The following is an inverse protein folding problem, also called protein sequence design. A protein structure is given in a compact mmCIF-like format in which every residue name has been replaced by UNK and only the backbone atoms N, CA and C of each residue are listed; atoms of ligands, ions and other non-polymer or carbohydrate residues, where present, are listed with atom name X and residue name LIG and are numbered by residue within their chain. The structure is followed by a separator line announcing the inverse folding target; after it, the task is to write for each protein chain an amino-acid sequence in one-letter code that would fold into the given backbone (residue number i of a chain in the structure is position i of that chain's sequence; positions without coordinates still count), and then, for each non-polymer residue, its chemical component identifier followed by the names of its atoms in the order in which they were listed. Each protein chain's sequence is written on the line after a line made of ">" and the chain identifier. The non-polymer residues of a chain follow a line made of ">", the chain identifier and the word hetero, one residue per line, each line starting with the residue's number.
data_IF_121262321005
#
_entry.id   IF_121262321005
#
_cell.length_a   1.000
_cell.length_b   1.000
_cell.length_c   1.000
_cell.angle_alpha   90.00
_cell.angle_beta   90.00
_cell.angle_gamma   90.00
#
_symmetry.space_group_name_H-M   'P 1'
#
loop_
_entity.id
_entity.type
_entity.pdbx_description
1 polymer ?
#
# COMPACT_ATOMS: atom_id res chain seq x y z
N UNK A 1 78.21 18.50 -2.98
CA UNK A 1 78.72 17.79 -2.12
C UNK A 1 78.26 16.44 -2.73
N UNK A 2 79.21 16.02 -3.62
CA UNK A 2 79.99 14.66 -3.03
C UNK A 2 78.90 12.78 -3.03
N UNK A 3 78.87 12.12 -3.36
CA UNK A 3 79.67 11.30 -4.63
C UNK A 3 79.12 10.30 -4.48
N UNK A 4 78.88 9.70 -5.90
CA UNK A 4 79.94 8.04 -6.39
C UNK A 4 78.54 7.35 -7.42
N UNK A 5 78.47 7.60 -8.56
CA UNK A 5 79.09 6.98 -9.64
C UNK A 5 79.40 5.23 -9.03
N UNK A 6 78.49 4.12 -10.14
CA UNK A 6 79.60 3.46 -11.06
C UNK A 6 78.56 2.75 -12.26
N UNK A 7 79.30 3.07 -13.43
CA UNK A 7 78.84 2.37 -14.43
C UNK A 7 79.77 0.58 -14.41
N UNK A 8 78.11 0.25 -15.39
CA UNK A 8 79.11 -0.55 -16.37
C UNK A 8 77.57 -1.63 -17.09
N UNK A 9 77.64 -1.35 -18.36
CA UNK A 9 76.87 -2.12 -19.26
C UNK A 9 76.71 -3.46 -19.44
N UNK A 10 76.25 -4.07 -19.82
CA UNK A 10 76.53 -5.21 -21.00
C UNK A 10 75.04 -5.42 -21.22
N UNK A 11 74.97 -4.92 -22.87
CA UNK A 11 73.60 -5.38 -23.61
C UNK A 11 73.55 -6.98 -23.80
N UNK A 12 72.39 -7.40 -23.52
CA UNK A 12 72.25 -8.98 -23.77
C UNK A 12 70.82 -9.01 -24.84
N UNK A 13 70.64 -8.65 -25.90
CA UNK A 13 69.37 -8.51 -26.73
C UNK A 13 68.92 -10.47 -26.13
N UNK A 14 67.58 -9.98 -25.60
CA UNK A 14 66.22 -10.98 -26.24
C UNK A 14 65.05 -10.49 -26.48
N UNK A 15 65.13 -10.54 -27.92
CA UNK A 15 63.62 -10.54 -28.25
C UNK A 15 62.23 -11.16 -28.03
N UNK A 16 61.89 -11.08 -26.74
CA UNK A 16 60.56 -12.26 -26.58
C UNK A 16 59.60 -11.39 -27.38
N UNK A 17 58.77 -11.42 -28.49
CA UNK A 17 57.75 -10.45 -28.61
C UNK A 17 56.44 -11.12 -27.61
N UNK A 18 56.01 -10.32 -26.96
CA UNK A 18 54.84 -10.87 -26.15
C UNK A 18 53.40 -10.41 -27.14
N UNK A 19 53.03 -11.10 -27.76
CA UNK A 19 51.52 -11.34 -27.89
C UNK A 19 50.48 -10.72 -26.92
N UNK A 20 50.47 -9.55 -26.65
CA UNK A 20 49.37 -8.79 -25.83
C UNK A 20 48.07 -9.39 -26.75
N UNK A 21 47.50 -10.76 -26.42
CA UNK A 21 46.04 -11.02 -26.93
C UNK A 21 45.27 -10.24 -25.82
N UNK A 22 44.65 -8.90 -25.68
CA UNK A 22 43.52 -8.37 -25.19
C UNK A 22 42.36 -9.27 -25.29
N UNK A 23 42.35 -10.06 -23.51
CA UNK A 23 41.01 -10.60 -23.28
C UNK A 23 40.32 -9.51 -22.91
N UNK A 24 39.09 -9.39 -24.16
CA UNK A 24 37.95 -9.10 -23.99
C UNK A 24 37.21 -9.72 -22.54
N UNK A 25 37.07 -9.13 -21.31
CA UNK A 25 36.27 -9.42 -20.05
C UNK A 25 34.99 -9.12 -21.08
N UNK A 26 34.05 -9.94 -21.11
CA UNK A 26 32.68 -9.68 -20.99
C UNK A 26 32.14 -9.12 -19.91
N UNK A 27 32.08 -8.11 -19.52
CA UNK A 27 31.01 -7.90 -18.52
C UNK A 27 29.65 -8.34 -18.63
N UNK A 28 29.40 -9.37 -18.17
CA UNK A 28 27.77 -9.85 -18.70
C UNK A 28 27.16 -8.96 -17.45
N UNK A 29 26.11 -8.30 -18.29
CA UNK A 29 25.11 -7.44 -17.53
C UNK A 29 24.28 -8.28 -16.50
N UNK A 30 24.68 -8.38 -14.98
CA UNK A 30 23.99 -8.62 -14.49
C UNK A 30 22.64 -8.22 -14.28
N UNK A 31 21.61 -8.94 -14.89
CA UNK A 31 20.13 -8.68 -15.13
C UNK A 31 20.11 -7.83 -13.45
N UNK A 32 19.20 -6.51 -13.08
CA UNK A 32 18.50 -5.76 -12.10
C UNK A 32 17.62 -7.45 -12.28
N UNK A 33 17.47 -7.94 -10.69
CA UNK A 33 16.63 -8.93 -10.32
C UNK A 33 15.23 -8.17 -10.47
N UNK A 34 15.15 -7.69 -11.27
CA UNK A 34 13.01 -7.42 -11.16
C UNK A 34 12.67 -8.18 -11.03
N UNK A 35 11.68 -7.61 -9.23
CA UNK A 35 10.70 -8.75 -9.00
C UNK A 35 9.85 -9.54 -9.80
N UNK A 36 10.24 -10.59 -10.08
CA UNK A 36 9.00 -11.43 -10.76
C UNK A 36 8.08 -11.95 -10.29
N UNK A 37 7.27 -11.18 -11.03
CA UNK A 37 5.91 -11.18 -11.76
C UNK A 37 6.29 -12.49 -12.06
N UNK A 38 5.53 -14.14 -11.30
CA UNK A 38 4.80 -15.10 -11.74
C UNK A 38 4.16 -14.28 -12.96
N UNK A 39 4.60 -15.00 -14.73
CA UNK A 39 3.50 -15.01 -15.41
C UNK A 39 2.69 -15.77 -15.05
N UNK A 40 1.51 -15.30 -14.57
CA UNK A 40 0.45 -15.87 -14.84
C UNK A 40 -0.08 -16.55 -16.28
N UNK A 41 -0.13 -17.50 -15.67
CA UNK A 41 -0.32 -18.48 -17.31
C UNK A 41 -1.62 -17.86 -18.16
N UNK A 42 -2.58 -17.58 -17.04
CA UNK A 42 -3.62 -17.09 -18.05
C UNK A 42 -3.95 -15.23 -17.21
N UNK A 43 -4.43 -14.53 -17.80
CA UNK A 43 -4.88 -13.17 -17.18
C UNK A 43 -5.74 -13.02 -15.84
N UNK A 44 -5.78 -12.29 -15.12
CA UNK A 44 -7.52 -12.73 -14.20
C UNK A 44 -7.84 -11.62 -14.98
N UNK A 45 -9.24 -12.06 -14.43
CA UNK A 45 -10.27 -10.80 -14.98
C UNK A 45 -10.14 -9.58 -14.23
N UNK A 46 -10.15 -9.69 -12.79
CA UNK A 46 -10.04 -8.98 -11.71
C UNK A 46 -8.14 -8.98 -11.00
N UNK A 47 -8.14 -7.66 -10.79
CA UNK A 47 -7.22 -6.89 -9.91
C UNK A 47 -7.35 -6.10 -8.67
N UNK A 48 -6.93 -6.51 -7.59
CA UNK A 48 -7.31 -5.75 -6.12
C UNK A 48 -5.93 -4.75 -6.50
N UNK A 49 -6.37 -3.80 -6.57
CA UNK A 49 -5.21 -2.55 -6.23
C UNK A 49 -5.42 -2.12 -5.10
N UNK A 50 -4.59 -2.65 -3.94
CA UNK A 50 -4.55 -2.38 -2.71
C UNK A 50 -3.35 -1.56 -2.18
N UNK A 51 -4.25 -1.14 -1.34
CA UNK A 51 -3.15 -0.04 -0.12
C UNK A 51 -3.34 -0.38 1.06
N UNK A 52 -2.32 -0.90 1.62
CA UNK A 52 -2.17 -1.17 3.15
C UNK A 52 -2.48 -0.01 3.55
N UNK A 53 -2.88 -0.58 5.44
CA UNK A 53 -2.63 0.98 6.52
C UNK A 53 -1.26 1.36 6.68
N UNK A 54 -1.26 2.38 7.58
CA UNK A 54 -0.45 3.21 8.39
C UNK A 54 0.74 2.36 9.14
N UNK A 55 2.17 2.11 8.48
CA UNK A 55 2.55 1.17 9.37
C UNK A 55 2.72 -0.30 9.48
N UNK A 56 1.77 -0.67 8.09
CA UNK A 56 1.65 -2.10 7.93
C UNK A 56 2.76 -2.61 6.58
N UNK A 57 3.89 -2.29 7.33
CA UNK A 57 4.75 -2.41 6.62
C UNK A 57 6.73 -2.82 7.11
N UNK A 58 7.64 -3.66 6.50
CA UNK A 58 9.02 -4.34 7.00
C UNK A 58 9.49 -3.82 8.46
N UNK A 59 9.81 -2.32 8.51
CA UNK A 59 9.91 -1.86 9.39
C UNK A 59 8.83 -2.15 11.35
N UNK A 60 7.91 -2.52 10.66
CA UNK A 60 7.18 -2.64 12.10
C UNK A 60 6.49 -3.80 12.00
N UNK A 61 6.92 -5.07 11.17
CA UNK A 61 7.11 -6.51 11.22
C UNK A 61 5.80 -6.70 10.81
N UNK A 62 4.60 -5.82 10.32
CA UNK A 62 3.53 -6.45 9.78
C UNK A 62 3.79 -6.14 7.82
N UNK A 63 4.49 -6.74 7.46
CA UNK A 63 5.39 -7.06 6.14
C UNK A 63 5.93 -9.02 6.31
N UNK A 64 4.51 -9.92 5.29
CA UNK A 64 4.68 -11.11 5.69
C UNK A 64 4.61 -11.68 4.64
N UNK A 65 4.84 -11.02 3.28
CA UNK A 65 4.98 -11.44 2.21
C UNK A 65 4.18 -11.83 1.08
N UNK A 66 4.47 -12.71 -0.06
CA UNK A 66 3.70 -13.02 -1.08
C UNK A 66 2.32 -13.93 -0.72
N UNK A 67 1.31 -13.51 -0.61
CA UNK A 67 -0.08 -14.46 -0.54
C UNK A 67 -1.12 -15.26 -1.20
N UNK A 68 -0.91 -16.21 -1.39
CA UNK A 68 -1.45 -17.40 -1.99
C UNK A 68 -3.77 -17.36 -1.45
N UNK A 69 -3.82 -16.57 -2.25
CA UNK A 69 -5.43 -16.94 -1.85
C UNK A 69 -6.12 -18.16 -1.83
N UNK A 70 -6.00 -18.65 -3.12
CA UNK A 70 -6.92 -20.00 -3.76
C UNK A 70 -5.73 -20.57 -4.50
N UNK A 71 -5.92 -22.04 -4.39
CA UNK A 71 -4.88 -23.17 -4.97
C UNK A 71 -4.99 -22.91 -6.68
N UNK A 72 -5.44 -22.38 -7.44
CA UNK A 72 -5.60 -22.38 -8.59
C UNK A 72 -5.40 -20.52 -8.91
N UNK A 73 -5.11 -19.42 -7.87
CA UNK A 73 -5.15 -17.97 -8.40
C UNK A 73 -3.53 -18.09 -8.02
N UNK A 74 -2.50 -16.78 -8.42
CA UNK A 74 -1.53 -16.51 -8.71
C UNK A 74 -1.57 -15.59 -7.25
N UNK A 75 -0.18 -15.67 -6.55
CA UNK A 75 0.95 -15.63 -5.49
C UNK A 75 0.29 -13.56 -5.83
N UNK A 76 -0.24 -12.67 -4.58
CA UNK A 76 0.06 -11.58 -4.87
C UNK A 76 1.57 -11.11 -4.20
N UNK A 77 1.56 -9.54 -5.13
CA UNK A 77 2.86 -9.30 -4.17
C UNK A 77 3.11 -9.04 -2.73
N UNK A 78 2.26 -9.07 -2.19
CA UNK A 78 2.47 -9.36 -0.66
C UNK A 78 2.32 -8.01 0.40
N UNK A 79 2.33 -6.63 -0.37
CA UNK A 79 2.77 -5.84 0.23
C UNK A 79 0.81 -5.30 0.72
N UNK A 80 0.03 -6.08 0.84
CA UNK A 80 -1.25 -5.67 0.82
C UNK A 80 -1.83 -5.48 2.56
N UNK A 81 -0.85 -5.84 3.40
CA UNK A 81 -1.23 -5.45 5.38
C UNK A 81 -1.90 -6.84 5.28
N UNK A 82 -2.18 -7.02 6.67
CA UNK A 82 -2.58 -8.12 6.53
C UNK A 82 -4.18 -7.71 7.59
N UNK A 83 -4.74 -6.61 6.97
CA UNK A 83 -6.28 -6.77 7.34
C UNK A 83 -6.94 -6.61 6.09
N UNK A 84 -6.51 -6.36 5.13
CA UNK A 84 -6.86 -7.29 3.67
C UNK A 84 -6.56 -8.03 2.97
N UNK A 85 -5.31 -9.07 3.62
CA UNK A 85 -5.24 -10.59 3.35
C UNK A 85 -5.74 -11.16 4.30
N UNK A 86 -5.80 -10.76 5.11
CA UNK A 86 -7.42 -11.53 6.15
C UNK A 86 -8.79 -11.26 5.67
N UNK A 87 -9.28 -10.31 5.19
CA UNK A 87 -10.53 -10.12 3.98
C UNK A 87 -10.42 -11.00 2.52
N UNK A 88 -9.16 -11.30 1.86
CA UNK A 88 -9.40 -11.72 0.78
C UNK A 88 -9.44 -13.38 1.43
N UNK A 89 -8.68 -13.90 2.37
CA UNK A 89 -8.53 -15.29 2.94
C UNK A 89 -9.90 -15.48 3.40
N UNK A 90 -10.94 -14.45 4.04
CA UNK A 90 -12.13 -14.93 4.05
C UNK A 90 -13.15 -14.93 3.05
N UNK A 91 -12.85 -14.23 1.87
CA UNK A 91 -13.37 -14.45 0.47
C UNK A 91 -13.49 -15.72 0.32
N UNK A 92 -12.34 -16.46 -0.09
CA UNK A 92 -12.12 -17.65 -0.79
C UNK A 92 -12.66 -18.82 0.35
N UNK A 93 -12.51 -18.76 1.37
CA UNK A 93 -12.63 -19.36 2.97
C UNK A 93 -13.83 -19.37 3.00
N UNK A 94 -14.82 -18.64 2.32
CA UNK A 94 -16.49 -18.52 2.52
C UNK A 94 -16.86 -18.75 1.32
N UNK A 95 -16.10 -18.51 -0.05
CA UNK A 95 -17.00 -18.72 -1.52
C UNK A 95 -15.63 -19.51 -2.01
N UNK A 96 -14.97 -20.89 -1.36
CA UNK A 96 -13.92 -21.82 -2.43
C UNK A 96 -14.43 -21.25 -3.88
N UNK A 97 -13.34 -21.07 -4.72
CA UNK A 97 -12.69 -20.67 -6.31
C UNK A 97 -13.28 -18.85 -6.29
N UNK A 98 -13.51 -18.28 -5.37
CA UNK A 98 -13.76 -16.95 -5.79
C UNK A 98 -12.83 -15.94 -6.09
N UNK A 99 -11.45 -16.36 -5.83
CA UNK A 99 -10.00 -15.68 -5.85
C UNK A 99 -9.35 -16.53 -7.22
N UNK A 100 -9.78 -17.19 -7.74
CA UNK A 100 -9.35 -18.13 -8.60
C UNK A 100 -8.49 -16.83 -9.90
N UNK A 101 -9.51 -16.45 -10.00
CA UNK A 101 -9.56 -15.12 -11.23
C UNK A 101 -8.82 -13.90 -10.86
N UNK A 102 -8.50 -14.03 -9.37
CA UNK A 102 -8.31 -12.38 -8.65
C UNK A 102 -7.40 -12.50 -8.52
N UNK A 103 -6.22 -11.62 -8.74
CA UNK A 103 -4.97 -10.65 -8.50
C UNK A 103 -5.14 -9.85 -7.60
N UNK A 104 -4.24 -10.00 -6.43
CA UNK A 104 -3.86 -9.02 -5.42
C UNK A 104 -2.59 -8.32 -5.68
N UNK A 105 -2.56 -7.13 -6.42
CA UNK A 105 -1.62 -5.57 -7.45
C UNK A 105 -1.67 -4.87 -5.79
N UNK A 106 -0.54 -5.17 -5.00
CA UNK A 106 -0.33 -4.09 -3.63
C UNK A 106 0.76 -3.23 -3.92
N UNK A 107 0.42 -2.12 -3.51
CA UNK A 107 1.36 -0.88 -3.81
C UNK A 107 2.56 -1.30 -2.81
N UNK A 108 3.75 -1.50 -3.15
CA UNK A 108 4.72 -2.02 -2.98
C UNK A 108 4.92 -0.65 -2.17
N UNK A 109 6.98 -1.12 -0.69
CA UNK A 109 7.40 -0.11 -0.78
C UNK A 109 7.97 1.26 -1.16
N UNK A 110 8.10 1.02 -2.47
CA UNK A 110 9.03 2.29 -3.03
C UNK A 110 8.17 3.04 -4.14
N UNK A 111 6.72 2.46 -4.21
CA UNK A 111 5.33 3.02 -4.57
C UNK A 111 4.47 3.67 -3.29
N UNK A 112 4.72 3.11 -1.84
CA UNK A 112 3.65 3.81 -0.73
C UNK A 112 4.41 2.68 0.28
N UNK A 113 4.96 3.95 1.24
CA UNK A 113 5.53 3.13 2.23
C UNK A 113 5.03 3.13 3.56
N UNK A 114 3.71 2.88 3.41
CA UNK A 114 2.74 2.90 4.67
C UNK A 114 3.29 3.72 5.57
N UNK A 115 3.90 4.85 5.56
CA UNK A 115 4.56 5.47 7.19
C UNK A 115 3.09 6.57 7.61
N UNK A 116 3.52 5.97 9.02
CA UNK A 116 2.61 7.40 10.01
C UNK A 116 3.38 8.29 10.01
N UNK A 117 4.90 8.11 11.28
CA UNK A 117 5.82 8.81 11.63
C UNK A 117 4.95 10.61 11.82
N UNK A 118 4.21 10.10 12.70
CA UNK A 118 3.60 11.59 13.30
C UNK A 118 4.45 12.24 14.12
N UNK A 119 4.68 13.15 14.13
CA UNK A 119 5.33 14.08 15.14
C UNK A 119 4.70 14.02 16.57
N UNK A 120 5.61 14.01 17.26
CA UNK A 120 5.15 14.01 18.92
C UNK A 120 3.65 14.93 19.10
N UNK A 121 2.75 14.45 19.16
CA UNK A 121 1.47 15.41 19.92
C UNK A 121 1.15 16.07 21.22
N UNK A 122 2.47 15.29 22.00
CA UNK A 122 2.42 15.59 23.42
C UNK A 122 4.03 15.64 23.29
N UNK A 123 4.53 16.46 24.62
CA UNK A 123 5.70 16.62 24.85
C UNK A 123 5.66 15.76 25.97
N UNK A 124 6.80 15.07 25.97
CA UNK A 124 6.82 13.84 27.45
C UNK A 124 6.57 14.48 28.88
N UNK A 125 5.66 13.80 29.56
CA UNK A 125 4.80 14.41 30.68
C UNK A 125 3.85 15.05 30.55
N UNK A 126 3.48 15.44 29.45
CA UNK A 126 2.17 16.11 28.48
C UNK A 126 0.68 15.00 29.03
N UNK A 127 -0.20 15.08 30.05
CA UNK A 127 -1.06 14.61 29.68
C UNK A 127 -2.24 15.13 28.90
N UNK A 128 -2.56 15.06 27.26
CA UNK A 128 -3.13 15.75 27.03
C UNK A 128 -4.75 15.26 26.33
N UNK A 129 -5.53 15.92 27.47
CA UNK A 129 -6.75 15.88 27.20
C UNK A 129 -7.52 15.65 25.18
N UNK A 130 -8.76 14.90 25.47
CA UNK A 130 -8.88 14.48 24.03
C UNK A 130 -9.34 15.90 23.17
N UNK A 131 -9.85 16.14 23.39
CA UNK A 131 -10.27 17.58 22.64
C UNK A 131 -8.42 18.26 22.39
N UNK A 132 -7.46 18.11 23.16
CA UNK A 132 -6.37 19.52 22.97
C UNK A 132 -5.66 18.60 21.88
N UNK A 133 -5.77 17.22 22.19
CA UNK A 133 -5.47 15.64 20.97
C UNK A 133 -5.63 16.10 20.04
N UNK A 134 -7.07 16.27 19.69
CA UNK A 134 -7.97 16.19 18.47
C UNK A 134 -7.65 17.87 17.75
N UNK A 135 -7.29 18.92 18.69
CA UNK A 135 -6.65 20.20 17.84
C UNK A 135 -5.69 20.38 17.72
N UNK A 136 -4.83 19.63 18.73
CA UNK A 136 -3.35 19.45 17.97
C UNK A 136 -2.96 18.94 16.56
N UNK A 137 -3.88 17.82 16.43
CA UNK A 137 -3.84 16.40 15.03
C UNK A 137 -4.28 17.57 14.34
N UNK A 138 -5.58 17.96 14.27
CA UNK A 138 -6.37 19.09 13.32
C UNK A 138 -5.49 20.37 12.88
N UNK A 139 -4.72 20.44 13.73
CA UNK A 139 -3.75 21.85 13.92
C UNK A 139 -2.85 21.52 12.68
N UNK A 140 -2.00 20.18 12.83
CA UNK A 140 -0.81 19.52 12.38
C UNK A 140 -1.20 19.44 10.87
N UNK A 141 -2.89 19.13 10.44
CA UNK A 141 -3.62 18.74 9.09
C UNK A 141 -3.53 20.09 8.20
N UNK A 142 -3.87 20.90 8.77
CA UNK A 142 -4.11 22.51 8.75
C UNK A 142 -3.21 23.44 8.57
N UNK A 143 -2.16 23.49 9.12
CA UNK A 143 -1.11 24.44 8.91
C UNK A 143 -0.45 24.54 7.99
N UNK A 144 -0.19 23.31 7.25
CA UNK A 144 0.90 23.16 5.87
C UNK A 144 -0.27 23.09 4.88
N UNK A 145 -0.42 23.43 3.84
CA UNK A 145 -0.31 23.97 2.59
C UNK A 145 0.70 22.74 1.77
N UNK A 146 -0.16 21.62 1.48
CA UNK A 146 0.47 20.64 0.41
C UNK A 146 1.90 20.78 -0.29
N UNK A 147 2.01 22.17 -0.84
CA UNK A 147 2.79 22.75 -1.70
C UNK A 147 4.14 23.67 -0.89
N UNK A 148 4.58 23.61 -0.14
CA UNK A 148 4.95 24.51 0.96
C UNK A 148 5.90 23.41 2.28
N UNK A 149 5.65 22.09 1.99
CA UNK A 149 6.20 20.91 2.60
C UNK A 149 7.18 20.97 2.54
N UNK A 150 8.32 21.75 2.36
CA UNK A 150 9.88 21.13 2.08
C UNK A 150 10.57 21.77 3.37
N UNK A 151 10.69 21.13 4.56
CA UNK A 151 11.77 20.86 5.24
C UNK A 151 11.84 19.83 6.57
N UNK A 152 12.50 18.66 6.47
CA UNK A 152 12.53 17.85 7.87
C UNK A 152 11.92 17.25 8.52
N UNK A 153 12.06 15.78 8.08
CA UNK A 153 11.35 15.02 9.35
C UNK A 153 10.03 14.86 10.22
N UNK A 154 9.74 15.60 9.52
CA UNK A 154 7.88 15.91 9.71
C UNK A 154 7.02 15.90 8.56
N UNK A 155 6.33 14.60 8.08
CA UNK A 155 5.51 14.16 8.82
C UNK A 155 5.31 12.76 7.91
N UNK A 156 5.91 11.77 8.28
CA UNK A 156 5.83 10.39 7.31
C UNK A 156 4.25 10.27 6.57
N UNK A 157 3.56 10.21 7.44
CA UNK A 157 1.93 10.47 7.03
C UNK A 157 1.54 10.64 5.51
N UNK A 158 2.31 12.48 5.53
CA UNK A 158 2.23 13.28 4.17
C UNK A 158 3.28 12.79 2.90
N UNK A 159 4.26 12.49 3.40
CA UNK A 159 5.04 11.74 2.16
C UNK A 159 4.52 10.76 1.46
N UNK A 160 4.40 9.63 2.23
CA UNK A 160 3.36 8.30 2.05
C UNK A 160 2.22 8.49 1.66
N UNK A 161 1.53 9.41 1.71
CA UNK A 161 0.20 9.47 1.07
C UNK A 161 0.54 10.55 -0.57
N UNK A 162 1.45 11.19 -0.23
CA UNK A 162 1.73 12.11 -1.65
C UNK A 162 2.43 10.80 -2.32
N UNK A 163 3.44 9.75 -1.85
CA UNK A 163 4.00 8.85 -2.47
C UNK A 163 3.28 7.79 -3.42
N UNK A 164 2.33 7.13 -2.57
CA UNK A 164 1.24 6.31 -3.00
C UNK A 164 0.00 7.03 -4.30
N UNK A 165 -0.54 7.96 -3.93
CA UNK A 165 -1.21 8.47 -4.91
C UNK A 165 -0.56 8.89 -6.27
N UNK A 166 0.84 9.24 -6.26
CA UNK A 166 1.75 9.73 -7.31
C UNK A 166 1.81 8.85 -8.09
N UNK A 167 1.82 7.31 -7.43
CA UNK A 167 2.31 6.56 -7.83
C UNK A 167 1.53 4.75 -8.20
N UNK A 168 0.40 5.35 -7.70
CA UNK A 168 -0.61 4.17 -7.89
C UNK A 168 -0.93 4.04 -9.10
N UNK A 169 -1.40 4.83 -10.32
CA UNK A 169 -1.03 4.82 -11.72
C UNK A 169 -0.57 4.16 -12.14
N UNK A 170 1.24 4.31 -11.81
CA UNK A 170 2.21 3.57 -12.16
C UNK A 170 2.61 2.40 -11.95
N UNK A 171 1.92 2.10 -10.81
CA UNK A 171 1.91 0.22 -10.48
C UNK A 171 1.02 0.02 -11.43
N UNK A 172 -0.75 0.12 -11.78
CA UNK A 172 -1.51 -0.20 -12.91
C UNK A 172 -0.61 -0.28 -14.61
N UNK A 173 0.09 0.54 -14.22
CA UNK A 173 0.94 0.68 -16.08
C UNK A 173 1.82 -0.14 -16.19
N UNK A 174 3.02 -0.30 -15.13
CA UNK A 174 3.49 -1.46 -15.00
C UNK A 174 3.50 -2.35 -15.15
N UNK A 175 2.52 -2.94 -14.17
CA UNK A 175 1.85 -4.34 -13.92
C UNK A 175 1.27 -4.62 -15.23
N UNK A 176 0.11 -3.76 -16.28
CA UNK A 176 -0.24 -4.55 -17.13
C UNK A 176 0.99 -4.36 -18.64
N UNK A 177 2.00 -3.75 -18.83
CA UNK A 177 2.97 -3.90 -19.36
C UNK A 177 3.75 -4.73 -19.59
N UNK A 178 4.14 -5.21 -18.48
CA UNK A 178 5.17 -6.71 -17.93
C UNK A 178 4.12 -7.99 -18.21
N UNK A 179 3.04 -7.69 -17.96
CA UNK A 179 2.03 -9.38 -17.93
C UNK A 179 1.21 -9.33 -19.46
N UNK A 180 1.02 -7.84 -20.25
CA UNK A 180 0.11 -7.80 -21.31
C UNK A 180 -0.96 -7.92 -21.16
N UNK A 181 -1.77 -8.27 -19.66
CA UNK A 181 -2.88 -8.25 -19.05
C UNK A 181 -3.69 -6.48 -18.99
N UNK A 182 -4.92 -6.94 -19.03
CA UNK A 182 -5.54 -5.51 -19.31
C UNK A 182 -7.16 -6.08 -18.62
N UNK A 183 -7.21 -6.13 -16.93
CA UNK A 183 -8.08 -6.35 -15.93
C UNK A 183 -8.95 -5.77 -15.85
N UNK A 184 -9.52 -6.07 -14.93
CA UNK A 184 -10.08 -4.65 -14.36
C UNK A 184 -10.19 -4.46 -12.64
N UNK A 185 -10.61 -3.72 -12.50
CA UNK A 185 -9.60 -2.88 -11.36
C UNK A 185 -10.82 -2.85 -10.04
N UNK A 186 -10.33 -4.01 -8.79
CA UNK A 186 -11.20 -3.34 -7.82
C UNK A 186 -9.96 -2.34 -6.68
N UNK A 187 -10.52 -1.06 -5.99
CA UNK A 187 -9.94 -0.44 -5.51
C UNK A 187 -9.30 -1.15 -3.87
N UNK A 188 -8.74 -1.22 -3.23
CA UNK A 188 -8.94 -1.99 -1.99
C UNK A 188 -8.70 -1.11 -0.99
N UNK A 189 -8.58 -0.79 -0.18
CA UNK A 189 -7.90 0.32 1.29
C UNK A 189 -8.36 0.28 2.59
N UNK A 190 -7.18 0.11 3.36
CA UNK A 190 -7.26 0.27 4.90
C UNK A 190 -6.61 1.05 5.26
N UNK A 191 -7.29 2.25 6.35
CA UNK A 191 -6.88 3.47 6.86
C UNK A 191 -6.78 3.88 5.70
N UNK A 192 -5.05 4.90 6.17
CA UNK A 192 -4.39 5.40 5.22
C UNK A 192 -4.44 5.25 3.61
N UNK A 193 -4.34 3.51 3.33
CA UNK A 193 -4.66 3.23 2.15
C UNK A 193 -5.74 3.34 1.81
N UNK A 194 -6.90 3.98 2.24
CA UNK A 194 -8.28 4.07 1.67
C UNK A 194 -8.27 5.78 1.47
N UNK A 195 -7.28 6.17 1.30
CA UNK A 195 -7.21 7.16 0.87
C UNK A 195 -6.59 7.26 -0.64
N UNK A 196 -5.36 6.36 -0.54
CA UNK A 196 -4.50 5.96 -1.65
C UNK A 196 -5.27 5.62 -2.74
N UNK A 197 -5.79 4.58 -2.25
CA UNK A 197 -7.23 3.34 -3.17
C UNK A 197 -8.06 4.30 -3.42
N UNK A 198 -8.41 5.65 -2.63
CA UNK A 198 -10.18 6.54 -3.59
C UNK A 198 -9.11 7.05 -4.46
N UNK A 199 -7.78 7.73 -4.45
CA UNK A 199 -7.26 8.77 -5.36
C UNK A 199 -7.10 8.04 -6.63
N UNK A 200 -6.24 6.93 -7.09
CA UNK A 200 -7.01 5.80 -8.04
C UNK A 200 -7.82 5.49 -8.63
N UNK A 201 -9.23 5.50 -8.20
CA UNK A 201 -10.46 5.62 -9.14
C UNK A 201 -10.78 6.05 -10.08
N UNK A 202 -10.46 7.84 -10.11
CA UNK A 202 -10.60 8.25 -11.39
C UNK A 202 -9.81 7.74 -12.33
N UNK A 203 -8.47 7.76 -12.62
CA UNK A 203 -7.53 6.90 -13.09
C UNK A 203 -8.28 5.91 -13.74
N UNK A 204 -8.81 4.62 -12.85
CA UNK A 204 -8.89 3.51 -13.62
C UNK A 204 -10.08 3.46 -14.14
N UNK A 205 -11.38 4.53 -13.39
CA UNK A 205 -12.84 4.77 -14.14
C UNK A 205 -12.66 5.71 -15.80
N UNK A 206 -11.61 6.58 -15.54
CA UNK A 206 -11.22 6.96 -17.29
C UNK A 206 -10.86 6.11 -17.94
N UNK A 207 -10.28 4.73 -17.97
CA UNK A 207 -10.15 3.88 -18.82
C UNK A 207 -11.00 2.99 -18.45
N UNK A 208 -12.04 2.91 -18.11
CA UNK A 208 -13.27 2.39 -17.71
C UNK A 208 -12.69 0.45 -17.63
N UNK A 209 -12.04 0.65 -16.67
CA UNK A 209 -11.48 -0.40 -16.21
C UNK A 209 -12.20 -0.78 -13.88
N UNK A 210 -12.23 0.34 -13.82
CA UNK A 210 -12.71 0.20 -12.66
C UNK A 210 -14.17 -0.49 -12.19
N UNK A 211 -14.09 -1.52 -11.79
CA UNK A 211 -15.38 -2.38 -11.54
C UNK A 211 -15.66 -2.13 -9.90
N UNK A 212 -14.83 -1.68 -9.26
CA UNK A 212 -15.87 -1.68 -7.08
C UNK A 212 -14.16 -1.34 -6.58
N UNK A 213 -14.68 -0.68 -5.38
CA UNK A 213 -14.41 -0.14 -4.21
C UNK A 213 -14.29 -0.75 -2.97
N UNK A 214 -13.76 -0.90 -2.52
CA UNK A 214 -13.78 -1.87 -0.97
C UNK A 214 -12.96 -0.71 -0.42
N UNK A 215 -13.07 -0.19 0.88
CA UNK A 215 -12.43 0.47 2.27
C UNK A 215 -12.96 -0.21 3.57
N UNK A 216 -11.78 -0.12 3.88
CA UNK A 216 -11.80 -0.57 5.75
C UNK A 216 -11.46 0.86 6.54
N UNK A 217 -12.12 1.07 7.56
CA UNK A 217 -11.43 2.00 8.17
C UNK A 217 -11.27 3.52 7.49
N UNK A 218 -12.19 3.48 6.66
CA UNK A 218 -12.23 4.75 5.65
C UNK A 218 -11.80 6.03 6.78
N UNK A 219 -11.04 6.99 6.44
CA UNK A 219 -11.06 8.58 7.43
C UNK A 219 -11.94 9.31 6.25
N UNK A 220 -12.21 8.76 4.63
CA UNK A 220 -12.63 9.82 4.36
C UNK A 220 -13.90 9.73 4.30
N UNK A 221 -14.54 8.85 4.89
CA UNK A 221 -16.49 8.65 5.13
C UNK A 221 -16.59 9.81 5.25
N UNK A 222 -17.98 9.69 4.76
CA UNK A 222 -18.89 11.01 5.39
C UNK A 222 -20.53 10.87 6.01
N UNK A 223 -20.95 10.91 6.63
CA UNK A 223 -20.35 12.47 7.19
C UNK A 223 -19.07 12.66 8.79
N UNK A 224 -19.02 11.06 8.92
CA UNK A 224 -18.10 10.80 10.36
C UNK A 224 -16.39 10.49 10.29
N UNK A 225 -16.10 10.27 8.95
CA UNK A 225 -14.94 9.93 9.18
C UNK A 225 -13.80 11.64 9.67
N UNK A 226 -12.76 11.07 10.37
CA UNK A 226 -11.56 12.36 10.17
C UNK A 226 -11.22 13.34 9.71
N UNK A 227 -11.17 12.87 8.03
CA UNK A 227 -11.16 13.63 7.15
C UNK A 227 -12.80 14.74 6.78
N UNK A 228 -13.69 14.38 7.20
CA UNK A 228 -15.36 14.81 7.42
C UNK A 228 -15.31 16.17 7.77
N UNK A 229 -14.84 17.02 8.44
CA UNK A 229 -14.38 18.39 8.51
C UNK A 229 -13.43 19.09 6.93
N UNK A 230 -12.94 18.04 6.63
CA UNK A 230 -12.03 18.79 5.61
C UNK A 230 -12.64 18.82 4.67
N UNK A 231 -12.44 20.18 3.76
CA UNK A 231 -13.51 20.30 2.57
C UNK A 231 -13.24 19.30 1.22
N UNK A 232 -14.42 18.99 0.45
CA UNK A 232 -14.25 17.94 -0.20
C UNK A 232 -13.28 18.29 -1.69
N UNK A 233 -12.96 19.22 -1.72
CA UNK A 233 -11.91 19.48 -2.98
C UNK A 233 -10.73 19.43 -2.65
N UNK A 234 -10.03 19.41 -1.49
CA UNK A 234 -8.79 19.23 -0.77
C UNK A 234 -8.81 17.52 -0.49
N UNK A 235 -9.32 16.71 -0.80
CA UNK A 235 -9.39 15.28 -0.29
C UNK A 235 -9.42 14.46 -1.79
N UNK A 236 -8.92 13.92 -1.94
CA UNK A 236 -9.59 12.61 -2.87
C UNK A 236 -10.80 12.18 -2.77
N UNK A 237 -11.52 12.31 -4.28
CA UNK A 237 -12.78 11.72 -4.42
C UNK A 237 -13.09 10.56 -5.34
N UNK A 238 -13.93 10.03 -5.21
CA UNK A 238 -14.70 8.82 -5.34
C UNK A 238 -15.20 8.83 -6.34
N UNK A 239 -14.70 7.54 -7.38
CA UNK A 239 -15.28 7.97 -8.92
C UNK A 239 -16.61 7.46 -8.82
N UNK A 240 -18.11 7.59 -9.97
CA UNK A 240 -18.73 7.13 -9.81
C UNK A 240 -18.53 5.66 -9.77
N UNK A 241 -19.23 4.20 -9.07
CA UNK A 241 -19.79 3.33 -9.24
C UNK A 241 -21.40 2.84 -8.75
N UNK A 242 -21.20 1.93 -9.44
CA UNK A 242 -22.99 1.14 -8.93
C UNK A 242 -22.92 1.19 -7.11
N UNK A 243 -24.18 1.21 -6.81
CA UNK A 243 -24.31 1.45 -5.03
C UNK A 243 -24.01 -0.17 -4.57
N UNK A 244 -24.38 -1.18 -5.72
CA UNK A 244 -23.56 -2.35 -5.09
C UNK A 244 -22.24 -3.09 -5.25
N UNK A 245 -21.71 -2.37 -6.03
CA UNK A 245 -19.76 -1.88 -6.31
C UNK A 245 -18.96 -1.10 -5.27
N UNK A 246 -19.51 -1.00 -4.37
CA UNK A 246 -19.05 -0.42 -3.35
C UNK A 246 -18.92 -0.44 -1.90
N UNK A 247 -17.91 -1.08 -1.20
CA UNK A 247 -18.30 -1.25 0.57
C UNK A 247 -17.24 -0.09 0.93
N UNK A 248 -17.53 0.69 2.03
CA UNK A 248 -16.98 1.77 3.66
C UNK A 248 -17.72 1.09 4.04
N UNK A 249 -16.41 0.40 4.62
CA UNK A 249 -16.90 -0.79 5.79
C UNK A 249 -16.25 0.14 7.21
N UNK A 250 -17.22 0.61 8.13
CA UNK A 250 -16.38 1.07 9.38
C UNK A 250 -16.61 0.38 10.59
N UNK A 251 -16.15 -0.32 11.11
CA UNK A 251 -16.28 -1.24 12.22
C UNK A 251 -16.82 -0.35 13.55
N UNK A 252 -17.79 -0.87 14.05
CA UNK A 252 -18.40 -0.20 15.54
C UNK A 252 -17.48 0.18 16.14
N UNK A 253 -17.35 1.86 16.84
CA UNK A 253 -16.54 2.04 17.97
C UNK A 253 -14.95 2.53 16.93
N UNK A 254 -14.73 2.20 15.66
CA UNK A 254 -13.78 2.92 14.97
C UNK A 254 -13.64 4.24 14.92
N UNK A 255 -12.88 4.61 15.36
CA UNK A 255 -12.36 6.69 15.57
C UNK A 255 -12.12 7.01 14.47
N UNK A 256 -11.46 6.31 13.22
CA UNK A 256 -10.92 6.56 11.88
C UNK A 256 -12.10 7.05 10.86
N UNK A 257 -13.09 6.08 10.97
CA UNK A 257 -13.96 6.22 9.98
C UNK A 257 -15.44 6.65 10.57
N UNK A 258 -15.38 7.06 12.03
CA UNK A 258 -16.07 7.30 12.71
C UNK A 258 -15.81 8.46 14.08
N UNK A 259 -15.85 9.10 13.38
CA UNK A 259 -14.83 10.21 14.48
C UNK A 259 -16.04 11.06 15.60
N UNK A 260 -15.97 10.05 16.55
CA UNK A 260 -16.74 10.57 18.14
C UNK A 260 -16.34 10.89 18.84
N UNK A 261 -16.48 11.84 20.06
CA UNK A 261 -15.59 11.98 21.22
C UNK A 261 -15.68 10.49 21.99
N UNK A 262 -16.85 9.86 21.63
CA UNK A 262 -16.23 8.45 23.03
C UNK A 262 -15.86 7.44 21.90
N UNK A 263 -15.82 7.41 20.65
CA UNK A 263 -14.72 6.25 20.04
C UNK A 263 -13.52 7.15 20.03
N UNK A 264 -13.16 8.10 20.02
CA UNK A 264 -11.37 8.89 20.14
C UNK A 264 -11.32 8.92 21.50
N UNK A 265 -11.91 8.38 22.53
CA UNK A 265 -11.60 8.60 23.68
C UNK A 265 -11.34 6.75 23.99
N UNK A 266 -12.29 5.81 23.83
CA UNK A 266 -12.11 4.97 23.49
C UNK A 266 -11.08 4.23 22.85
N UNK A 267 -10.73 4.64 21.73
CA UNK A 267 -9.39 4.78 20.88
C UNK A 267 -7.46 5.20 21.52
N UNK A 268 -7.44 6.10 22.60
CA UNK A 268 -6.68 6.50 23.36
C UNK A 268 -6.70 5.13 24.60
N UNK A 269 -7.90 4.78 25.49
CA UNK A 269 -7.81 3.87 25.72
C UNK A 269 -7.35 2.09 25.92
N UNK A 270 -7.73 2.03 24.28
CA UNK A 270 -7.17 0.26 24.02
C UNK A 270 -6.13 1.15 22.98
N UNK A 271 -5.31 1.72 22.90
CA UNK A 271 -4.67 2.03 21.83
C UNK A 271 -5.18 1.59 20.16
N UNK A 272 -6.26 2.13 19.85
CA UNK A 272 -6.87 2.06 18.63
C UNK A 272 -7.34 0.70 18.09
N UNK A 273 -7.60 -0.54 19.40
CA UNK A 273 -7.90 -1.84 18.77
C UNK A 273 -9.01 -1.95 17.90
N UNK A 274 -9.82 -1.30 18.27
CA UNK A 274 -10.69 -1.83 17.26
C UNK A 274 -10.83 -1.41 15.65
N UNK A 275 -9.79 0.20 15.16
CA UNK A 275 -9.18 0.09 14.00
C UNK A 275 -8.71 -0.89 13.46
N UNK A 276 -7.54 -1.03 14.12
CA UNK A 276 -6.25 -2.37 13.91
C UNK A 276 -7.22 -4.05 13.41
N UNK A 277 -8.81 -4.00 14.60
CA UNK A 277 -8.68 -4.70 14.04
C UNK A 277 -9.94 -5.65 12.79
N UNK A 278 -10.28 -5.32 12.22
CA UNK A 278 -10.57 -5.16 10.96
C UNK A 278 -10.19 -7.14 10.30
N UNK A 279 -11.02 -7.95 10.40
CA UNK A 279 -10.57 -9.67 9.69
C UNK A 279 -10.39 -10.25 11.22
N UNK A 280 -9.08 -9.42 12.01
CA UNK A 280 -8.19 -10.27 12.80
C UNK A 280 -8.36 -10.99 13.83
N UNK A 281 -9.28 -10.30 14.67
CA UNK A 281 -9.97 -10.23 15.80
C UNK A 281 -11.62 -10.31 16.07
N UNK A 282 -12.45 -10.74 15.33
CA UNK A 282 -13.78 -10.87 15.47
C UNK A 282 -14.47 -12.34 16.13
N UNK A 283 -13.76 -13.00 16.66
CA UNK A 283 -14.15 -14.18 16.98
C UNK A 283 -14.66 -13.95 18.88
N UNK A 284 -15.70 -14.09 18.52
CA UNK A 284 -16.91 -13.97 19.89
C UNK A 284 -17.30 -12.46 20.00
N UNK A 285 -17.72 -11.89 19.14
CA UNK A 285 -18.55 -10.66 18.90
C UNK A 285 -19.32 -11.51 17.37
N UNK A 286 -20.81 -11.67 17.73
CA UNK A 286 -21.55 -12.01 16.70
C UNK A 286 -21.71 -10.80 15.49
N UNK A 287 -22.04 -10.05 16.10
CA UNK A 287 -21.97 -8.68 15.20
C UNK A 287 -21.27 -8.65 14.34
N UNK A 288 -19.90 -8.62 14.94
CA UNK A 288 -18.79 -7.95 13.85
C UNK A 288 -18.23 -9.55 13.05
N UNK A 289 -18.74 -10.27 13.65
CA UNK A 289 -18.61 -11.85 12.61
C UNK A 289 -19.56 -12.01 11.47
N UNK A 290 -20.81 -11.35 11.52
CA UNK A 290 -21.82 -11.14 10.69
C UNK A 290 -21.58 -10.20 9.65
N UNK A 291 -21.01 -8.73 10.26
CA UNK A 291 -20.78 -8.10 9.15
C UNK A 291 -19.66 -8.08 8.18
N UNK A 292 -18.31 -9.28 8.71
CA UNK A 292 -17.27 -9.36 8.23
C UNK A 292 -18.01 -10.23 7.10
N UNK A 293 -18.79 -11.35 7.51
CA UNK A 293 -19.25 -12.19 6.37
C UNK A 293 -20.12 -11.67 5.37
N UNK A 294 -20.77 -10.76 5.55
CA UNK A 294 -21.41 -10.07 4.75
C UNK A 294 -21.07 -9.32 3.96
N UNK A 295 -19.02 -8.38 4.30
CA UNK A 295 -18.43 -7.50 3.23
C UNK A 295 -17.74 -8.92 2.13
N UNK A 296 -17.43 -10.09 3.14
CA UNK A 296 -16.53 -11.27 2.10
C UNK A 296 -17.56 -11.58 0.92
N UNK A 297 -18.94 -11.97 1.29
CA UNK A 297 -19.64 -12.39 0.59
C UNK A 297 -20.04 -11.40 -0.87
N UNK A 298 -20.39 -10.14 -0.54
CA UNK A 298 -20.34 -9.21 -1.18
C UNK A 298 -19.26 -8.68 -1.82
N UNK A 299 -17.81 -9.35 -1.73
CA UNK A 299 -16.55 -9.32 -2.58
C UNK A 299 -16.91 -10.19 -3.50
N UNK A 300 -17.14 -11.74 -3.18
CA UNK A 300 -17.09 -12.72 -3.82
C UNK A 300 -18.31 -12.53 -4.89
N UNK A 301 -19.30 -12.06 -4.61
CA UNK A 301 -20.39 -11.67 -5.49
C UNK A 301 -20.02 -10.46 -6.56
N UNK A 302 -19.27 -9.91 -6.37
CA UNK A 302 -18.53 -8.97 -7.49
C UNK A 302 -17.42 -10.06 -8.49
N UNK A 303 -16.79 -11.16 -7.89
CA UNK A 303 -16.21 -11.91 -8.67
C UNK A 303 -16.65 -12.77 -9.78
N UNK A 304 -17.17 -13.32 -8.71
CA UNK A 304 -18.74 -14.33 -9.92
C UNK A 304 -19.36 -13.44 -10.63
N UNK A 305 -19.66 -12.17 -10.88
CA UNK A 305 -19.70 -11.55 -11.76
C UNK A 305 -19.11 -11.48 -13.07
N UNK A 306 -19.27 -11.55 -14.27
CA UNK A 306 -18.67 -11.53 -15.68
C UNK A 306 -18.67 -10.40 -15.68
N UNK A 307 -17.12 -9.92 -15.49
CA UNK A 307 -16.50 -8.64 -15.75
C UNK A 307 -17.25 -8.03 -17.31
N UNK A 308 -18.68 -7.32 -16.94
CA UNK A 308 -19.40 -6.46 -17.53
C UNK A 308 -18.65 -5.27 -18.85
#
# INVERSE_FOLDING_TARGET
>A
MRLLTRFRAAAGVVTIAATAALGASMITPVAAAGENHPQAETCPDYVFLAARGSDQNEEHGEYFGPQRYSEQGAESNGYEGPNLAALFHLVEQRHPGAMDNAYVLALDADAYPASMNLPPLAQEGENLRPLQLMRRLGGVLLEHPLHELVYQVTVGFVQSLRSGMNNAPRVVEKYEEETGCSPRYITAGYSQGAIIATSAERYLASQDKLAGAIYLGNPLRRPGGMAGPIPRYLIPHSAALPADRRIDYCLAGDFVCDLSLRNAKDALATKAAHHASYFRDSKGDAAVEQDNARVADTVAGWLNSPAG
#
